data_IF_535299642258
#
_entry.id   IF_535299642258
#
_cell.length_a   1.000
_cell.length_b   1.000
_cell.length_c   1.000
_cell.angle_alpha   90.00
_cell.angle_beta   90.00
_cell.angle_gamma   90.00
#
_symmetry.space_group_name_H-M   'P 1'
#
loop_
_entity.id
_entity.type
_entity.pdbx_description
1 polymer ?
#
# COMPACT_ATOMS: atom_id res chain seq x y z
N UNK A 1 3.31 38.06 2.57
CA UNK A 1 2.24 36.91 2.85
C UNK A 1 3.36 36.27 3.80
N UNK A 2 2.87 36.19 5.21
CA UNK A 2 3.82 35.30 6.12
C UNK A 2 2.82 33.83 6.17
N UNK A 3 3.51 32.65 5.77
CA UNK A 3 2.38 31.64 6.18
C UNK A 3 3.09 31.35 7.32
N UNK A 4 1.38 31.27 8.54
CA UNK A 4 1.86 30.46 10.01
C UNK A 4 3.05 29.22 9.26
N UNK A 5 3.13 28.83 10.09
CA UNK A 5 3.79 27.06 9.88
C UNK A 5 2.17 26.16 9.67
N UNK A 6 2.16 25.94 8.70
CA UNK A 6 1.00 24.39 9.15
C UNK A 6 1.29 23.49 10.28
N UNK A 7 0.07 23.45 10.93
CA UNK A 7 0.12 22.54 11.80
C UNK A 7 0.62 20.80 11.59
N UNK A 8 0.87 20.49 10.52
CA UNK A 8 1.10 19.30 9.75
C UNK A 8 2.79 19.37 9.81
N UNK A 9 3.48 20.67 10.20
CA UNK A 9 4.64 20.36 10.40
C UNK A 9 5.86 20.17 11.44
N UNK A 10 5.66 20.05 12.93
CA UNK A 10 5.95 19.80 13.73
C UNK A 10 6.23 18.36 14.15
N UNK A 11 7.55 18.10 14.76
CA UNK A 11 8.17 16.88 15.25
C UNK A 11 6.77 16.43 15.95
N UNK A 12 6.42 16.77 16.88
CA UNK A 12 4.79 16.56 17.81
C UNK A 12 3.91 15.78 16.78
N UNK A 13 3.68 16.00 15.64
CA UNK A 13 2.68 15.35 14.93
C UNK A 13 3.31 14.56 14.13
N UNK A 14 4.47 14.59 13.49
CA UNK A 14 5.54 13.39 13.38
C UNK A 14 5.57 11.86 14.19
N UNK A 15 5.48 12.30 15.30
CA UNK A 15 5.79 10.96 16.43
C UNK A 15 4.36 10.56 16.84
N UNK A 16 3.33 11.47 16.50
CA UNK A 16 2.00 10.81 16.81
C UNK A 16 1.49 10.12 15.58
N UNK A 17 1.60 10.96 13.95
CA UNK A 17 1.28 9.94 12.99
C UNK A 17 1.74 8.64 12.64
N UNK A 18 3.24 8.72 13.50
CA UNK A 18 3.61 7.32 13.79
C UNK A 18 3.46 6.66 14.41
N UNK A 19 3.20 7.30 15.84
CA UNK A 19 2.45 6.36 16.62
C UNK A 19 1.26 5.43 16.35
N UNK A 20 0.51 6.38 15.77
CA UNK A 20 -1.02 6.22 15.77
C UNK A 20 -0.99 4.82 14.08
N UNK A 21 -0.24 5.33 13.50
CA UNK A 21 -0.18 4.12 12.38
C UNK A 21 0.83 2.95 12.54
N UNK A 22 1.35 3.10 13.05
CA UNK A 22 2.31 2.12 13.80
C UNK A 22 1.93 0.73 15.03
N UNK A 23 0.79 1.79 16.09
CA UNK A 23 -0.01 0.85 16.56
C UNK A 23 -0.86 0.12 15.42
N UNK A 24 -1.50 1.13 14.62
CA UNK A 24 -2.77 0.31 13.91
C UNK A 24 -2.13 -0.33 12.78
N UNK A 25 -1.10 -0.42 12.46
CA UNK A 25 -0.34 -1.56 11.45
C UNK A 25 0.17 -2.70 12.22
N UNK A 26 0.54 -2.37 13.28
CA UNK A 26 1.04 -3.81 14.03
C UNK A 26 -0.22 -3.88 14.43
N UNK A 27 -1.06 -4.24 14.93
CA UNK A 27 -2.42 -4.95 15.17
C UNK A 27 -2.73 -5.37 13.44
N UNK A 28 -3.27 -5.10 12.23
CA UNK A 28 -3.70 -5.21 11.64
C UNK A 28 -2.63 -5.87 10.74
N UNK A 29 -1.38 -5.97 10.57
CA UNK A 29 -0.59 -6.47 9.71
C UNK A 29 0.28 -7.57 10.55
N UNK A 30 -0.17 -8.11 11.97
CA UNK A 30 0.16 -9.15 13.10
C UNK A 30 0.86 -9.84 12.47
N UNK A 31 -0.04 -11.03 11.59
CA UNK A 31 -0.37 -12.11 11.13
C UNK A 31 0.51 -12.23 10.50
N UNK A 32 1.09 -11.31 9.28
CA UNK A 32 1.99 -11.13 8.84
C UNK A 32 3.55 -11.00 9.36
N UNK A 33 3.41 -10.18 10.26
CA UNK A 33 5.14 -10.06 11.43
C UNK A 33 5.38 -10.47 11.85
N UNK A 34 3.93 -11.75 12.98
CA UNK A 34 4.30 -12.68 13.66
C UNK A 34 4.44 -14.19 13.37
N UNK A 35 3.71 -14.22 11.73
CA UNK A 35 4.34 -15.08 11.28
C UNK A 35 5.94 -15.38 10.76
N UNK A 36 6.85 -14.62 11.04
CA UNK A 36 7.98 -14.51 10.28
C UNK A 36 7.84 -14.14 8.37
N UNK A 37 6.90 -13.14 8.26
CA UNK A 37 6.97 -12.89 7.13
C UNK A 37 6.43 -14.36 6.35
N UNK A 38 5.58 -15.36 6.64
CA UNK A 38 5.01 -16.23 5.79
C UNK A 38 3.47 -16.02 5.27
N UNK A 39 2.75 -15.18 5.92
CA UNK A 39 1.69 -15.46 5.63
C UNK A 39 0.90 -14.29 5.06
N UNK A 40 0.54 -14.48 3.38
CA UNK A 40 0.23 -13.62 2.46
C UNK A 40 -1.30 -12.98 2.86
N UNK A 41 -1.20 -11.97 2.53
CA UNK A 41 -2.66 -10.99 2.64
C UNK A 41 -3.68 -11.42 1.70
N UNK A 42 -4.91 -11.45 2.67
CA UNK A 42 -6.04 -12.15 1.16
C UNK A 42 -5.98 -13.91 1.34
N UNK A 43 -7.16 -14.04 0.64
CA UNK A 43 -7.14 -15.51 0.13
C UNK A 43 -6.19 -16.39 -0.54
N UNK A 44 -5.60 -16.77 -0.55
CA UNK A 44 -4.48 -18.25 -0.97
C UNK A 44 -4.93 -17.93 -3.04
N UNK A 45 -5.98 -17.88 -3.55
CA UNK A 45 -5.86 -17.16 -4.93
C UNK A 45 -6.07 -16.12 -5.04
N UNK A 46 -7.04 -15.15 -4.18
CA UNK A 46 -6.58 -13.55 -4.44
C UNK A 46 -5.13 -12.83 -4.39
N UNK A 47 -4.47 -13.71 -3.29
CA UNK A 47 -3.24 -13.34 -2.85
C UNK A 47 -1.79 -13.38 -3.99
N UNK A 48 -2.11 -15.06 -4.79
CA UNK A 48 -1.24 -15.34 -5.65
C UNK A 48 -1.79 -14.66 -7.03
N UNK A 49 -3.17 -14.54 -7.38
CA UNK A 49 -3.12 -13.74 -8.34
C UNK A 49 -2.58 -12.53 -8.55
N UNK A 50 -2.70 -11.40 -7.39
CA UNK A 50 -1.77 -10.33 -7.19
C UNK A 50 -0.28 -10.43 -6.91
N UNK A 51 0.05 -11.37 -6.88
CA UNK A 51 1.73 -11.42 -6.84
C UNK A 51 1.78 -11.86 -8.29
N UNK A 52 1.38 -12.97 -8.99
CA UNK A 52 1.44 -12.81 -10.38
C UNK A 52 1.52 -11.70 -11.43
N UNK A 53 -0.22 -10.30 -11.21
CA UNK A 53 0.17 -9.43 -12.09
C UNK A 53 1.12 -8.66 -11.31
N UNK A 54 1.84 -8.23 -10.40
CA UNK A 54 2.77 -7.85 -9.59
C UNK A 54 4.50 -8.33 -10.78
N UNK A 55 4.33 -9.25 -10.53
CA UNK A 55 5.85 -10.15 -11.24
C UNK A 55 5.72 -10.07 -12.80
N UNK A 56 4.24 -9.93 -13.19
CA UNK A 56 4.26 -10.06 -14.50
C UNK A 56 4.42 -8.48 -15.04
N UNK A 57 3.89 -7.28 -14.44
CA UNK A 57 4.63 -5.89 -14.43
C UNK A 57 6.05 -5.40 -13.82
N UNK A 58 6.58 -6.48 -13.38
CA UNK A 58 7.90 -6.14 -13.21
C UNK A 58 8.64 -6.83 -14.15
N UNK A 59 8.37 -8.04 -14.82
CA UNK A 59 8.89 -8.20 -15.43
C UNK A 59 8.92 -7.34 -17.04
N UNK A 60 7.51 -6.63 -17.42
CA UNK A 60 7.41 -5.49 -17.83
C UNK A 60 8.23 -4.18 -18.08
N UNK A 61 8.71 -3.69 -16.84
CA UNK A 61 9.25 -2.67 -16.41
C UNK A 61 11.03 -3.31 -16.53
N UNK A 62 11.43 -4.60 -16.74
CA UNK A 62 12.49 -4.54 -17.16
C UNK A 62 12.37 -5.33 -18.56
N UNK A 63 11.54 -5.27 -19.68
CA UNK A 63 11.79 -5.45 -21.47
C UNK A 63 11.60 -6.81 -21.56
N UNK A 64 11.06 -7.89 -20.30
CA UNK A 64 11.03 -9.05 -20.70
C UNK A 64 9.54 -9.68 -20.97
N UNK A 65 8.39 -9.12 -20.64
CA UNK A 65 6.82 -9.23 -20.96
C UNK A 65 6.33 -8.13 -21.77
N UNK A 66 5.40 -8.74 -22.17
CA UNK A 66 4.50 -7.41 -23.15
C UNK A 66 3.37 -7.01 -21.77
N UNK A 67 3.33 -5.49 -22.17
CA UNK A 67 2.33 -5.07 -21.12
C UNK A 67 1.31 -5.43 -20.45
N UNK A 68 0.15 -5.67 -21.91
CA UNK A 68 -0.78 -5.75 -21.79
C UNK A 68 -1.51 -7.16 -21.71
N UNK A 69 -0.78 -8.19 -21.71
CA UNK A 69 -1.13 -9.57 -21.92
C UNK A 69 -0.39 -10.48 -21.07
N UNK A 70 -1.21 -10.50 -20.12
CA UNK A 70 -0.14 -11.35 -19.32
C UNK A 70 -0.61 -13.00 -19.55
N UNK A 71 0.32 -14.24 -19.49
CA UNK A 71 0.07 -15.35 -19.58
C UNK A 71 -0.95 -16.43 -18.96
N UNK A 72 -1.87 -15.62 -18.10
CA UNK A 72 -2.76 -16.48 -17.81
C UNK A 72 -3.96 -16.93 -18.51
N UNK A 73 -4.04 -16.60 -19.26
CA UNK A 73 -5.44 -16.95 -20.58
C UNK A 73 -4.89 -16.81 -21.64
N UNK A 74 -3.44 -17.65 -21.93
CA UNK A 74 -2.98 -17.99 -23.29
C UNK A 74 -4.30 -18.66 -24.04
N UNK A 75 -4.34 -18.54 -25.54
CA UNK A 75 -4.44 -17.67 -26.47
C UNK A 75 -4.57 -15.76 -26.42
N UNK A 76 -5.40 -15.71 -25.01
CA UNK A 76 -6.03 -14.59 -25.25
C UNK A 76 -5.23 -13.40 -24.98
N UNK A 77 -5.51 -12.19 -26.36
CA UNK A 77 -4.28 -10.91 -25.70
C UNK A 77 -4.86 -9.76 -25.03
N UNK A 78 -4.82 -8.78 -24.79
CA UNK A 78 -5.14 -7.28 -23.88
C UNK A 78 -5.67 -8.25 -22.63
N UNK A 79 -5.15 -9.13 -22.20
CA UNK A 79 -6.35 -9.25 -20.90
C UNK A 79 -5.60 -8.77 -19.51
N UNK A 80 -4.41 -8.10 -19.58
CA UNK A 80 -4.41 -6.72 -18.36
C UNK A 80 -5.55 -5.93 -18.35
N UNK A 81 -6.56 -6.21 -19.21
CA UNK A 81 -7.44 -5.10 -19.01
C UNK A 81 -8.30 -5.41 -17.96
N UNK A 82 -8.29 -6.93 -17.12
CA UNK A 82 -9.30 -7.13 -16.13
C UNK A 82 -9.03 -7.22 -14.65
N UNK A 83 -7.59 -6.62 -15.09
CA UNK A 83 -6.93 -6.07 -13.68
C UNK A 83 -5.69 -5.21 -13.58
N UNK A 84 -6.08 -3.97 -14.67
CA UNK A 84 -5.45 -2.55 -14.79
C UNK A 84 -5.43 -1.80 -14.00
N UNK A 85 -6.07 -2.27 -12.39
CA UNK A 85 -5.88 -1.35 -11.19
C UNK A 85 -4.64 -1.45 -10.35
N UNK A 86 -4.42 -2.66 -10.74
CA UNK A 86 -2.97 -3.26 -10.36
C UNK A 86 -1.69 -2.44 -11.27
N UNK A 87 -1.72 -1.79 -11.89
CA UNK A 87 -0.83 -0.99 -12.87
C UNK A 87 0.21 0.00 -11.96
N UNK A 88 -0.68 0.49 -11.04
CA UNK A 88 0.36 1.78 -10.40
C UNK A 88 0.88 0.71 -9.11
N UNK A 89 0.77 -0.06 -8.56
CA UNK A 89 1.00 -0.72 -7.52
C UNK A 89 2.84 -1.11 -7.93
N UNK A 90 2.90 -1.60 -9.54
CA UNK A 90 4.17 -1.76 -9.59
C UNK A 90 5.24 -0.85 -9.58
N UNK A 91 5.12 0.65 -9.24
CA UNK A 91 5.94 1.84 -8.71
C UNK A 91 5.90 1.94 -7.37
N UNK A 92 5.24 0.68 -6.46
CA UNK A 92 5.95 0.42 -5.13
C UNK A 92 6.54 -0.65 -4.70
N UNK A 93 6.09 -1.71 -5.88
CA UNK A 93 5.88 -3.17 -5.76
C UNK A 93 8.34 -3.72 -6.79
N UNK A 94 8.55 -2.74 -7.61
CA UNK A 94 9.13 -2.84 -8.71
C UNK A 94 10.54 -2.57 -7.83
N UNK A 95 10.22 -1.29 -7.12
CA UNK A 95 11.85 -1.22 -6.22
C UNK A 95 12.15 -2.20 -5.11
N UNK A 96 11.21 -2.42 -4.32
CA UNK A 96 11.10 -4.03 -3.16
C UNK A 96 11.87 -4.98 -4.10
N UNK A 97 11.28 -5.22 -4.94
CA UNK A 97 11.95 -6.49 -6.24
C UNK A 97 13.29 -6.19 -6.59
N UNK A 98 14.04 -5.03 -6.95
CA UNK A 98 15.29 -4.81 -7.72
C UNK A 98 15.89 -4.48 -6.09
N UNK A 99 15.65 -4.45 -5.00
CA UNK A 99 16.21 -4.33 -3.67
C UNK A 99 16.67 -5.77 -2.67
N UNK A 100 16.25 -6.81 -3.36
CA UNK A 100 16.17 -8.22 -3.24
C UNK A 100 15.16 -9.02 -2.94
N UNK A 101 14.07 -8.32 -2.38
CA UNK A 101 12.43 -8.89 -1.75
C UNK A 101 12.22 -9.76 -2.57
N UNK A 102 11.61 -11.34 -1.89
CA UNK A 102 11.03 -12.02 -2.86
C UNK A 102 9.70 -11.62 -3.15
N UNK A 103 8.86 -12.27 -4.20
CA UNK A 103 7.34 -11.59 -4.81
C UNK A 103 6.67 -11.46 -3.85
N UNK A 104 6.50 -12.27 -2.43
CA UNK A 104 5.04 -12.21 -1.62
C UNK A 104 5.37 -11.45 -0.71
N UNK A 105 6.91 -11.46 -0.16
CA UNK A 105 7.34 -10.45 0.72
C UNK A 105 7.06 -8.89 -0.08
N UNK A 106 7.90 -8.38 -1.43
CA UNK A 106 7.73 -7.49 -2.18
C UNK A 106 5.74 -7.04 -1.92
N UNK A 107 5.26 -7.89 -2.58
CA UNK A 107 3.34 -7.71 -2.16
C UNK A 107 2.89 -7.06 -1.07
N UNK A 108 3.34 -7.81 0.14
CA UNK A 108 2.86 -7.54 1.27
C UNK A 108 3.32 -6.40 1.79
N UNK A 109 5.07 -5.79 1.45
CA UNK A 109 5.36 -4.59 1.05
C UNK A 109 4.92 -3.75 0.66
N UNK A 110 4.34 -3.86 -0.51
CA UNK A 110 3.72 -2.91 -1.43
C UNK A 110 2.14 -2.08 -0.24
N UNK A 111 2.16 -3.11 0.27
CA UNK A 111 0.22 -2.82 0.98
C UNK A 111 0.41 -2.05 2.25
N UNK A 112 1.60 -2.34 2.67
CA UNK A 112 2.17 -2.10 3.96
C UNK A 112 2.58 0.03 3.86
N UNK A 113 3.36 0.16 2.56
CA UNK A 113 3.46 1.34 2.43
C UNK A 113 2.24 2.17 1.56
N UNK A 114 1.60 1.40 1.02
CA UNK A 114 0.43 2.19 0.72
C UNK A 114 -0.60 2.50 1.63
N UNK A 115 -0.67 1.83 2.43
CA UNK A 115 -1.62 1.75 3.94
C UNK A 115 -0.65 3.43 4.62
N UNK A 116 0.68 3.66 4.61
CA UNK A 116 1.14 4.49 5.21
C UNK A 116 0.78 5.74 4.09
N UNK A 117 1.31 5.87 2.53
CA UNK A 117 0.29 6.20 1.97
C UNK A 117 -0.63 7.05 1.82
N UNK A 118 -1.78 6.45 2.04
CA UNK A 118 -3.43 6.55 2.37
C UNK A 118 -3.72 7.51 3.75
N UNK A 119 -2.44 7.05 5.17
CA UNK A 119 -2.78 7.39 6.14
C UNK A 119 -2.65 8.65 6.26
N UNK A 120 -0.90 9.20 5.57
CA UNK A 120 -0.45 10.72 5.73
C UNK A 120 -1.48 11.81 4.43
N UNK A 121 -1.66 10.99 3.34
CA UNK A 121 -2.77 11.89 2.58
C UNK A 121 -4.55 11.90 3.12
N UNK A 122 -4.91 10.95 3.48
CA UNK A 122 -6.07 11.91 4.17
C UNK A 122 -5.70 12.54 5.31
N UNK A 123 -4.52 12.06 6.57
CA UNK A 123 -4.59 13.27 7.25
C UNK A 123 -4.21 14.40 6.47
N UNK A 124 -3.12 14.80 5.82
CA UNK A 124 -3.30 16.01 5.10
C UNK A 124 -4.69 16.78 4.57
N UNK A 125 -5.21 15.75 3.90
CA UNK A 125 -6.75 16.51 3.53
C UNK A 125 -7.40 17.06 4.83
N UNK A 126 -7.70 16.12 6.06
CA UNK A 126 -8.38 16.72 6.77
C UNK A 126 -8.24 17.92 7.58
N UNK A 127 -6.85 17.70 7.70
CA UNK A 127 -6.13 18.96 8.24
C UNK A 127 -6.20 20.50 7.35
N UNK A 128 -5.84 19.73 6.14
CA UNK A 128 -5.73 21.07 5.12
C UNK A 128 -6.73 21.72 4.64
N UNK A 129 -7.66 20.51 4.02
CA UNK A 129 -8.76 21.08 3.56
C UNK A 129 -10.29 21.60 4.45
N UNK A 130 -10.56 20.22 5.59
CA UNK A 130 -11.19 19.71 6.23
C UNK A 130 -11.38 20.99 7.45
N UNK A 131 -10.53 21.38 7.83
CA UNK A 131 -9.89 22.08 9.02
C UNK A 131 -10.13 21.42 10.18
N UNK A 132 -10.04 20.52 9.89
CA UNK A 132 -10.21 19.18 11.53
C UNK A 132 -9.37 19.59 12.24
N UNK A 133 -9.39 19.44 13.81
CA UNK A 133 -8.14 19.28 14.36
C UNK A 133 -7.61 17.83 14.57
N UNK A 134 -6.35 18.06 14.53
CA UNK A 134 -5.06 17.13 14.38
C UNK A 134 -5.35 15.68 15.20
N UNK A 135 -5.84 15.76 16.12
CA UNK A 135 -6.39 14.49 17.23
C UNK A 135 -6.84 13.44 16.16
N UNK A 136 -8.52 14.46 15.86
CA UNK A 136 -9.41 14.14 15.44
C UNK A 136 -8.85 13.27 13.96
N UNK A 137 -8.37 14.32 13.37
CA UNK A 137 -7.86 14.10 11.79
C UNK A 137 -6.64 12.54 11.85
N UNK A 138 -5.71 12.14 13.09
CA UNK A 138 -5.23 10.90 12.83
C UNK A 138 -6.17 9.96 13.28
N UNK A 139 -7.56 9.94 14.07
CA UNK A 139 -8.33 8.78 14.27
C UNK A 139 -9.12 8.50 13.45
N UNK A 140 -9.39 9.69 12.36
CA UNK A 140 -10.10 9.57 11.60
C UNK A 140 -9.30 8.84 10.15
N UNK A 141 -7.88 9.34 10.30
CA UNK A 141 -7.09 8.75 9.19
C UNK A 141 -7.16 7.01 9.52
N UNK A 142 -6.97 7.00 10.66
CA UNK A 142 -6.40 5.71 11.16
C UNK A 142 -7.62 4.07 11.04
N UNK A 143 -8.72 4.95 11.07
CA UNK A 143 -10.28 4.40 10.38
C UNK A 143 -10.31 4.04 9.35
N UNK A 144 -9.83 4.92 8.65
CA UNK A 144 -9.97 5.45 6.88
C UNK A 144 -9.44 4.05 6.25
N UNK A 145 -8.08 4.17 7.00
CA UNK A 145 -6.69 3.09 6.18
C UNK A 145 -6.85 1.65 6.97
N UNK A 146 -7.73 1.45 8.07
CA UNK A 146 -7.88 0.38 8.71
C UNK A 146 -9.82 -0.23 8.63
N UNK A 147 -10.17 0.12 7.46
CA UNK A 147 -11.50 0.27 7.95
C UNK A 147 -12.35 -1.41 8.12
N UNK A 148 -11.86 -2.58 8.07
CA UNK A 148 -11.91 -3.82 8.05
C UNK A 148 -11.28 -4.68 9.00
N UNK A 149 -11.24 -5.25 10.18
CA UNK A 149 -11.06 -6.27 10.92
C UNK A 149 -11.77 -7.00 11.59
N UNK A 150 -12.88 -7.63 10.75
CA UNK A 150 -13.98 -8.52 11.32
C UNK A 150 -14.18 -9.13 9.66
N UNK A 151 -12.64 -10.14 9.69
CA UNK A 151 -13.44 -11.54 8.51
C UNK A 151 -12.64 -12.77 9.03
#
# INVERSE_FOLDING_TARGET
MQREPSPVTGWRFIIWAVAVWGAGGLVFFRQFVFSGFDRVFGNLGDGRLVVYLHEHLYQVVQGLAPLTSPAMLYPKSGILGYSDAFLLDVLLYAPLRLLGCDPFLSYQLTWVVLSLIGFVSFTALLVRFAGVRMSVALVGSALFVFPNMLM
#
